data_IF_657938295211
#
_entry.id   IF_657938295211
#
_cell.length_a   1.000
_cell.length_b   1.000
_cell.length_c   1.000
_cell.angle_alpha   90.00
_cell.angle_beta   90.00
_cell.angle_gamma   90.00
#
_symmetry.space_group_name_H-M   'P 1'
#
loop_
_entity.id
_entity.type
_entity.pdbx_description
1 polymer ?
#
# COMPACT_ATOMS: atom_id res chain seq x y z
N UNK A 1 -17.20 10.04 -9.45
CA UNK A 1 -16.07 10.46 -9.77
C UNK A 1 -14.66 9.25 -10.17
N UNK A 2 -14.41 9.23 -11.41
CA UNK A 2 -13.75 8.23 -12.16
C UNK A 2 -12.22 7.51 -11.71
N UNK A 3 -12.40 6.63 -10.80
CA UNK A 3 -10.84 5.69 -10.78
C UNK A 3 -10.12 5.91 -11.84
N UNK A 4 -9.26 7.57 -11.48
CA UNK A 4 -8.00 7.55 -13.41
C UNK A 4 -6.64 6.43 -12.68
N UNK A 5 -6.58 5.98 -13.09
CA UNK A 5 -5.51 4.71 -13.38
C UNK A 5 -3.96 5.50 -13.31
N UNK A 6 -3.60 5.92 -11.81
CA UNK A 6 -1.73 6.11 -11.95
C UNK A 6 -1.04 4.19 -11.14
N UNK A 7 -2.01 3.55 -11.64
CA UNK A 7 -1.65 2.26 -10.89
C UNK A 7 -0.63 1.07 -11.65
N UNK A 8 -0.55 1.20 -12.57
CA UNK A 8 -0.08 0.32 -13.60
C UNK A 8 1.83 0.53 -13.27
N UNK A 9 2.48 1.55 -13.51
CA UNK A 9 3.58 1.87 -13.17
C UNK A 9 3.94 1.63 -11.94
N UNK A 10 3.38 1.70 -10.86
CA UNK A 10 3.80 1.63 -9.24
C UNK A 10 3.74 -0.22 -9.26
N UNK A 11 2.67 -0.80 -9.59
CA UNK A 11 2.78 -2.09 -9.88
C UNK A 11 3.73 -3.06 -10.13
N UNK A 12 4.28 -2.59 -11.68
CA UNK A 12 5.49 -3.28 -12.26
C UNK A 12 6.23 -2.90 -11.47
N UNK A 13 6.82 -2.16 -10.85
CA UNK A 13 7.78 -1.84 -10.21
C UNK A 13 7.63 -2.91 -8.73
N UNK A 14 6.55 -2.68 -8.20
CA UNK A 14 6.64 -3.49 -7.47
C UNK A 14 6.74 -5.60 -7.60
N UNK A 15 6.25 -6.11 -8.65
CA UNK A 15 6.44 -6.69 -8.77
C UNK A 15 7.58 -6.96 -9.34
N UNK A 16 8.34 -6.26 -10.32
CA UNK A 16 10.07 -6.70 -10.58
C UNK A 16 10.64 -6.61 -8.99
N UNK A 17 10.44 -5.70 -8.14
CA UNK A 17 11.34 -5.96 -6.46
C UNK A 17 10.95 -7.11 -6.07
N UNK A 18 9.57 -7.94 -6.11
CA UNK A 18 9.50 -9.06 -5.06
C UNK A 18 8.87 -9.75 -5.83
N UNK A 19 8.45 -9.85 -7.13
CA UNK A 19 7.46 -11.13 -7.65
C UNK A 19 7.91 -12.32 -7.81
N UNK A 20 7.93 -13.37 -6.93
CA UNK A 20 8.62 -14.93 -6.17
C UNK A 20 9.21 -14.38 -5.39
N UNK A 21 9.34 -13.57 -4.51
CA UNK A 21 10.45 -13.18 -3.07
C UNK A 21 9.73 -13.10 -1.89
N UNK A 22 10.12 -13.74 -0.83
CA UNK A 22 8.99 -13.63 0.67
C UNK A 22 9.95 -12.35 1.02
N UNK A 23 8.56 -11.69 1.43
CA UNK A 23 8.86 -10.54 2.12
C UNK A 23 8.19 -10.55 3.58
N UNK A 24 8.93 -9.95 4.47
CA UNK A 24 8.37 -10.32 5.86
C UNK A 24 7.07 -9.16 6.46
N UNK A 25 6.30 -9.34 6.82
CA UNK A 25 5.74 -7.50 7.42
C UNK A 25 5.84 -7.45 8.83
N UNK A 26 6.03 -6.19 9.33
CA UNK A 26 6.56 -6.56 10.70
C UNK A 26 5.39 -5.10 11.37
N UNK A 27 4.88 -4.34 10.50
CA UNK A 27 4.71 -3.15 10.94
C UNK A 27 4.33 -2.24 10.26
N UNK A 28 3.05 -1.14 10.57
CA UNK A 28 2.76 -0.13 9.81
C UNK A 28 2.32 1.20 10.49
N UNK A 29 2.13 1.79 9.87
CA UNK A 29 2.06 3.88 10.40
C UNK A 29 1.04 4.58 9.41
N UNK A 30 -0.18 4.37 9.70
CA UNK A 30 -0.85 5.08 8.58
C UNK A 30 -0.93 7.16 9.30
N UNK A 31 -1.66 7.69 8.16
CA UNK A 31 -1.84 9.10 8.44
C UNK A 31 -3.14 8.86 9.64
N UNK A 32 -2.87 9.72 10.54
CA UNK A 32 -4.27 9.55 11.76
C UNK A 32 -5.92 10.44 11.10
N UNK A 33 -5.40 10.72 10.13
CA UNK A 33 -6.72 11.58 9.74
C UNK A 33 -7.18 10.71 8.48
N UNK A 34 -8.41 9.96 9.11
CA UNK A 34 -8.72 8.44 8.08
C UNK A 34 -10.15 9.00 7.38
N UNK A 35 -10.48 8.95 6.15
CA UNK A 35 -11.88 9.51 5.33
C UNK A 35 -12.57 8.68 5.47
N UNK A 36 -13.34 9.01 6.32
CA UNK A 36 -15.04 7.83 6.08
C UNK A 36 -16.11 8.54 5.11
N UNK A 37 -16.59 7.87 4.15
CA UNK A 37 -17.55 8.45 3.23
C UNK A 37 -18.75 7.42 3.30
N UNK A 38 -19.62 6.97 3.91
CA UNK A 38 -20.79 6.62 4.43
C UNK A 38 -20.46 4.98 5.34
N UNK A 39 -20.03 3.98 4.50
CA UNK A 39 -19.45 2.78 4.73
C UNK A 39 -17.98 2.57 4.31
N UNK A 40 -17.56 3.42 4.35
CA UNK A 40 -16.34 3.08 3.40
C UNK A 40 -15.37 4.02 4.08
N UNK A 41 -14.22 3.56 4.67
CA UNK A 41 -13.13 3.92 5.40
C UNK A 41 -12.11 4.13 4.31
N UNK A 42 -11.29 5.11 3.90
CA UNK A 42 -9.89 5.21 3.21
C UNK A 42 -8.74 5.33 4.49
N UNK A 43 -8.04 4.54 4.09
CA UNK A 43 -6.39 4.90 4.92
C UNK A 43 -5.48 5.38 4.08
N UNK A 44 -4.42 6.44 4.46
CA UNK A 44 -3.57 7.15 3.63
C UNK A 44 -2.65 7.13 3.92
N UNK A 45 -0.95 7.88 3.23
CA UNK A 45 0.04 8.08 4.01
C UNK A 45 0.59 6.98 4.60
N UNK A 46 -0.04 5.62 4.60
CA UNK A 46 0.55 4.46 5.27
C UNK A 46 2.14 3.81 4.79
N UNK A 47 2.84 4.14 6.54
CA UNK A 47 4.03 3.40 6.21
C UNK A 47 4.34 2.17 6.31
N UNK A 48 5.03 1.31 5.81
CA UNK A 48 4.85 -0.12 6.41
C UNK A 48 6.53 -0.43 6.21
N UNK A 49 7.12 -1.65 7.38
CA UNK A 49 8.01 -1.98 8.16
C UNK A 49 7.90 -3.01 7.39
N UNK A 50 8.54 -3.66 6.49
CA UNK A 50 8.82 -5.20 5.72
C UNK A 50 10.44 -5.55 5.91
N UNK A 51 10.81 -6.80 6.07
CA UNK A 51 12.15 -7.17 6.04
C UNK A 51 12.07 -7.88 4.07
N UNK A 52 12.87 -6.77 3.31
CA UNK A 52 13.07 -7.39 1.88
C UNK A 52 13.83 -8.76 1.95
N UNK A 53 14.24 -9.16 0.97
CA UNK A 53 14.85 -10.91 0.38
C UNK A 53 16.52 -10.16 0.99
N UNK A 54 16.91 -9.45 1.34
CA UNK A 54 18.54 -9.14 1.64
C UNK A 54 18.63 -9.17 3.17
N UNK A 55 17.06 -9.36 3.82
CA UNK A 55 17.04 -9.52 5.24
C UNK A 55 17.19 -8.56 6.03
N UNK A 56 17.30 -7.00 5.52
CA UNK A 56 17.01 -5.71 6.15
C UNK A 56 15.79 -5.29 5.85
N UNK A 57 15.61 -4.77 7.25
CA UNK A 57 14.11 -3.84 7.06
C UNK A 57 13.91 -2.54 7.00
N UNK A 58 13.65 -2.30 6.18
CA UNK A 58 12.73 -0.99 5.46
C UNK A 58 11.81 -0.14 5.44
N UNK A 59 11.18 0.85 5.92
CA UNK A 59 10.51 1.69 6.17
C UNK A 59 9.93 2.26 4.85
N UNK A 60 8.57 2.15 3.85
CA UNK A 60 8.18 2.47 2.76
C UNK A 60 7.11 2.62 2.94
N UNK A 61 6.82 3.82 1.62
CA UNK A 61 4.87 3.73 0.90
C UNK A 61 5.25 2.98 0.42
N UNK A 62 4.60 1.62 -0.09
CA UNK A 62 3.84 0.87 -1.05
C UNK A 62 2.89 1.10 -1.61
N UNK A 63 1.68 1.53 -1.41
CA UNK A 63 0.65 1.88 -2.01
C UNK A 63 0.22 3.32 -1.60
N UNK A 64 -0.52 3.51 -2.41
CA UNK A 64 -1.19 5.72 -2.69
C UNK A 64 -2.43 5.21 -1.03
N UNK A 65 -3.00 4.52 -1.07
CA UNK A 65 -4.52 4.19 -0.05
C UNK A 65 -4.81 2.96 -0.28
N UNK A 66 -5.30 2.32 0.74
CA UNK A 66 -6.58 1.22 1.03
C UNK A 66 -7.42 1.76 1.32
N UNK A 67 -8.99 1.46 0.82
CA UNK A 67 -10.32 1.49 0.77
C UNK A 67 -10.79 -0.29 1.28
N UNK A 68 -11.67 0.33 2.80
CA UNK A 68 -12.41 -0.89 3.48
C UNK A 68 -13.79 -0.65 3.45
N UNK A 69 -14.27 -1.54 2.51
CA UNK A 69 -15.86 -1.25 2.99
C UNK A 69 -16.58 -2.82 3.45
N UNK A 70 -17.23 -3.12 4.56
CA UNK A 70 -17.63 -4.14 5.32
C UNK A 70 -16.62 -5.09 5.82
N UNK A 71 -15.51 -4.40 6.13
CA UNK A 71 -14.30 -5.50 6.66
C UNK A 71 -13.71 -5.79 5.61
N UNK A 72 -14.11 -5.75 3.97
CA UNK A 72 -13.42 -6.31 2.78
C UNK A 72 -12.50 -5.11 2.37
N UNK A 73 -10.86 -5.23 2.10
CA UNK A 73 -9.67 -4.01 2.02
C UNK A 73 -9.66 -4.13 0.59
N UNK A 74 -9.22 -3.26 -0.21
CA UNK A 74 -8.24 -3.06 -1.26
C UNK A 74 -7.24 -1.80 -1.63
N UNK A 75 -6.50 -1.89 -2.38
CA UNK A 75 -5.52 -1.00 -2.93
C UNK A 75 -5.91 -0.12 -3.75
N UNK A 76 -6.43 1.22 -3.49
CA UNK A 76 -6.82 2.08 -4.75
C UNK A 76 -5.55 2.35 -5.19
N UNK A 77 -4.46 2.13 -4.97
CA UNK A 77 -3.28 2.38 -6.16
C UNK A 77 -1.73 2.42 -5.34
N UNK A 78 -1.01 1.92 -6.33
CA UNK A 78 0.48 1.68 -5.55
C UNK A 78 1.47 3.08 -5.34
N UNK A 79 2.55 3.38 -4.74
CA UNK A 79 3.29 4.29 -4.31
C UNK A 79 4.26 3.85 -5.67
N UNK A 80 4.82 5.03 -6.12
CA UNK A 80 5.82 5.09 -7.13
C UNK A 80 7.02 5.56 -6.91
N UNK A 81 7.43 5.50 -5.79
CA UNK A 81 8.78 5.94 -4.68
C UNK A 81 9.12 4.29 -4.45
N UNK A 82 9.24 3.22 -5.13
CA UNK A 82 10.09 2.36 -5.21
C UNK A 82 11.66 2.32 -5.23
#
# INVERSE_FOLDING_TARGET
TLIQNPSIGGLTRLLQKFGGKSIRYVSHKCDPKVEHEGKTTRYAGCLIVLVEPDGKEYTRRYFGSVIEIGGQFKFLSYSNQL
#
